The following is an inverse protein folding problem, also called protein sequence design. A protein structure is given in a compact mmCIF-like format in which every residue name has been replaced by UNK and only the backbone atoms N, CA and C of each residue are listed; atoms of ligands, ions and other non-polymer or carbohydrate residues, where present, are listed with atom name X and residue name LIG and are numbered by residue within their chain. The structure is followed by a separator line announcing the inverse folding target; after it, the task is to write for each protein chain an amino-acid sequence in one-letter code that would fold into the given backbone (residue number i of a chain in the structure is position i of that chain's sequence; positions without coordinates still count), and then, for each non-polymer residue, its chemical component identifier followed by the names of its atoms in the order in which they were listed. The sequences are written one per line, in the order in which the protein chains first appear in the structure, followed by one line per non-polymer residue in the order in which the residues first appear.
data_IF_670604316942
#
_entry.id   IF_670604316942
#
_cell.length_a   1.000
_cell.length_b   1.000
_cell.length_c   1.000
_cell.angle_alpha   90.00
_cell.angle_beta   90.00
_cell.angle_gamma   90.00
#
_symmetry.space_group_name_H-M   'P 1'
#
loop_
_entity.id
_entity.type
_entity.pdbx_description
1 polymer ?
#
# COMPACT_ATOMS: atom_id res chain seq x y z
N UNK A 1 38.15 -26.41 17.49
CA UNK A 1 37.14 -25.62 18.52
C UNK A 1 37.63 -24.19 18.34
N UNK A 2 38.68 -23.52 18.58
CA UNK A 2 38.44 -22.07 17.93
C UNK A 2 38.09 -21.63 16.36
N UNK A 3 38.20 -22.44 15.44
CA UNK A 3 38.34 -22.18 14.41
C UNK A 3 36.35 -22.91 14.06
N UNK A 4 36.25 -23.55 14.41
CA UNK A 4 34.76 -23.99 14.52
C UNK A 4 33.68 -22.38 15.18
N UNK A 5 34.33 -21.85 16.14
CA UNK A 5 33.39 -20.62 16.68
C UNK A 5 33.49 -19.66 16.26
N UNK A 6 34.81 -19.19 15.04
CA UNK A 6 34.82 -18.49 14.12
C UNK A 6 34.76 -18.30 12.80
N UNK A 7 33.95 -19.59 12.41
CA UNK A 7 33.34 -19.95 11.42
C UNK A 7 31.83 -19.86 11.49
N UNK A 8 31.42 -20.52 12.60
CA UNK A 8 30.19 -19.99 13.30
C UNK A 8 29.08 -18.64 13.32
N UNK A 9 30.63 -18.06 13.75
CA UNK A 9 29.89 -16.42 13.89
C UNK A 9 30.01 -15.93 13.03
N UNK A 10 30.94 -16.26 11.80
CA UNK A 10 31.09 -15.54 10.43
C UNK A 10 29.66 -16.01 9.76
N UNK A 11 29.52 -16.99 9.77
CA UNK A 11 28.37 -17.62 9.19
C UNK A 11 26.65 -16.80 9.46
N UNK A 12 26.75 -16.78 10.95
CA UNK A 12 25.74 -16.38 11.52
C UNK A 12 25.96 -14.34 10.74
N UNK A 13 27.03 -13.95 10.87
CA UNK A 13 27.23 -12.46 10.84
C UNK A 13 26.31 -12.34 9.57
N UNK A 14 27.13 -13.27 8.39
CA UNK A 14 26.61 -13.04 7.02
C UNK A 14 24.82 -13.32 7.18
N UNK A 15 23.86 -14.21 7.57
CA UNK A 15 22.88 -14.80 7.68
C UNK A 15 21.95 -13.23 8.14
N UNK A 16 22.79 -12.46 9.52
CA UNK A 16 21.83 -11.39 9.91
C UNK A 16 22.09 -10.45 8.98
N UNK A 17 23.52 -10.08 8.08
CA UNK A 17 23.23 -9.33 7.05
C UNK A 17 22.37 -9.34 5.82
N UNK A 18 22.59 -10.66 5.90
CA UNK A 18 21.09 -10.96 4.56
C UNK A 18 20.08 -10.53 4.74
N UNK A 19 19.33 -10.93 6.16
CA UNK A 19 18.13 -11.13 6.62
C UNK A 19 17.89 -9.37 6.70
N UNK A 20 18.77 -8.93 7.84
CA UNK A 20 18.33 -6.97 7.55
C UNK A 20 18.28 -6.41 6.16
N UNK A 21 19.03 -6.90 5.27
CA UNK A 21 19.35 -6.30 3.72
C UNK A 21 18.02 -6.68 2.97
N UNK A 22 17.35 -8.24 3.75
CA UNK A 22 16.31 -7.97 2.86
C UNK A 22 14.92 -7.59 3.63
N UNK A 23 14.99 -7.26 4.90
CA UNK A 23 14.28 -6.27 5.68
C UNK A 23 14.40 -4.77 5.15
N UNK A 24 15.21 -4.52 5.00
CA UNK A 24 15.29 -2.81 4.96
C UNK A 24 15.07 -2.67 3.19
N UNK A 25 15.50 -3.62 2.57
CA UNK A 25 14.76 -3.83 0.91
C UNK A 25 13.25 -4.16 0.90
N UNK A 26 12.91 -4.58 1.94
CA UNK A 26 11.33 -4.79 1.41
C UNK A 26 10.64 -3.49 2.25
N UNK A 27 10.92 -3.16 3.48
CA UNK A 27 10.57 -1.95 3.78
C UNK A 27 11.06 -0.22 2.57
N UNK A 28 12.40 -0.19 1.96
CA UNK A 28 12.37 0.64 0.71
C UNK A 28 11.24 0.47 -0.65
N UNK A 29 11.50 -1.02 -0.91
CA UNK A 29 10.64 -1.10 -1.79
C UNK A 29 8.75 -1.04 -1.21
N UNK A 30 8.18 -1.24 -0.17
CA UNK A 30 7.16 -1.05 0.35
C UNK A 30 6.66 0.66 0.28
N UNK A 31 7.64 1.12 0.36
CA UNK A 31 7.59 3.33 0.70
C UNK A 31 7.64 3.45 -0.67
N UNK A 32 8.39 2.91 -1.51
CA UNK A 32 8.28 3.38 -3.29
C UNK A 32 7.12 3.19 -3.60
N UNK A 33 6.42 1.56 -3.49
CA UNK A 33 5.10 1.31 -3.94
C UNK A 33 4.39 1.97 -3.26
N UNK A 34 4.23 2.35 -1.98
CA UNK A 34 3.08 3.22 -1.86
C UNK A 34 3.47 5.07 -2.05
N UNK A 35 4.09 5.14 -2.47
CA UNK A 35 4.25 6.51 -2.95
C UNK A 35 3.66 6.84 -4.20
N UNK A 36 4.50 5.50 -5.41
CA UNK A 36 3.60 5.43 -6.70
C UNK A 36 2.17 5.18 -6.80
N UNK A 37 1.45 4.02 -5.87
CA UNK A 37 0.66 4.19 -6.15
C UNK A 37 -0.66 5.27 -6.11
N UNK A 38 0.12 5.77 -4.43
CA UNK A 38 -0.29 6.81 -4.28
C UNK A 38 -0.25 8.02 -5.04
N UNK A 39 0.48 8.57 -5.78
CA UNK A 39 -0.01 9.21 -7.10
C UNK A 39 -0.92 8.47 -7.99
N UNK A 40 -0.86 7.45 -8.49
CA UNK A 40 -1.63 6.88 -9.37
C UNK A 40 -3.64 7.04 -8.81
N UNK A 41 -3.58 6.96 -7.70
CA UNK A 41 -5.19 7.16 -7.28
C UNK A 41 -5.26 8.75 -7.15
N UNK A 42 -4.11 9.89 -6.51
CA UNK A 42 -4.33 10.99 -7.01
C UNK A 42 -5.06 11.34 -8.60
N UNK A 43 -4.16 10.41 -9.49
CA UNK A 43 -4.37 11.00 -11.01
C UNK A 43 -5.81 10.45 -11.30
N UNK A 44 -5.86 9.30 -10.77
CA UNK A 44 -7.78 8.65 -11.17
C UNK A 44 -8.63 9.45 -10.64
N UNK A 45 -8.40 9.98 -9.05
CA UNK A 45 -9.05 11.15 -8.16
C UNK A 45 -9.48 11.96 -9.35
N UNK A 46 -8.62 12.31 -9.91
CA UNK A 46 -8.56 13.95 -11.14
C UNK A 46 -9.56 13.33 -12.18
N UNK A 47 -9.23 12.27 -13.05
CA UNK A 47 -10.16 11.62 -13.93
C UNK A 47 -11.57 11.38 -13.65
N UNK A 48 -11.54 11.20 -12.32
CA UNK A 48 -13.12 10.80 -11.31
C UNK A 48 -13.50 12.57 -11.45
N UNK A 49 -12.89 13.34 -11.00
CA UNK A 49 -12.97 15.37 -11.37
C UNK A 49 -13.78 15.45 -12.55
N UNK A 50 -13.24 14.82 -13.14
CA UNK A 50 -13.30 15.48 -14.90
C UNK A 50 -14.80 14.48 -14.96
N UNK A 51 -15.69 13.91 -14.84
CA UNK A 51 -16.95 12.78 -14.89
C UNK A 51 -16.44 11.70 -15.60
N UNK A 52 -15.47 11.03 -15.37
CA UNK A 52 -15.35 9.93 -15.93
C UNK A 52 -15.73 8.64 -15.03
N UNK A 53 -16.82 8.83 -15.60
CA UNK A 53 -17.67 7.05 -14.84
C UNK A 53 -16.94 6.16 -14.50
N UNK A 54 -15.94 5.72 -15.52
CA UNK A 54 -15.11 4.63 -15.30
C UNK A 54 -14.28 4.37 -14.41
N UNK A 55 -13.81 6.21 -14.19
CA UNK A 55 -12.66 6.21 -13.29
C UNK A 55 -13.43 5.33 -11.75
N UNK A 56 -14.47 5.63 -11.42
CA UNK A 56 -14.95 4.93 -10.10
C UNK A 56 -14.69 3.44 -9.99
N UNK A 57 -15.63 2.62 -11.19
CA UNK A 57 -14.99 1.74 -10.89
C UNK A 57 -13.88 1.06 -10.80
N UNK A 58 -12.75 2.05 -11.91
CA UNK A 58 -11.33 0.80 -11.67
C UNK A 58 -10.50 1.50 -10.01
N UNK A 59 -11.17 3.00 -9.80
CA UNK A 59 -11.01 3.06 -8.08
C UNK A 59 -11.99 1.93 -7.21
N UNK A 60 -12.82 1.96 -6.99
CA UNK A 60 -13.34 0.50 -6.49
C UNK A 60 -12.46 -1.00 -6.70
N UNK A 61 -12.04 -1.08 -7.72
CA UNK A 61 -11.18 -2.47 -8.02
C UNK A 61 -10.27 -2.54 -7.16
N UNK A 62 -9.47 -1.43 -7.41
CA UNK A 62 -8.34 -1.09 -6.69
C UNK A 62 -8.28 -0.72 -5.31
N UNK A 63 -9.23 -0.32 -4.76
CA UNK A 63 -9.35 -0.29 -3.09
C UNK A 63 -9.69 -1.85 -2.54
N UNK A 64 -10.95 -2.61 -3.30
CA UNK A 64 -11.01 -3.84 -3.04
C UNK A 64 -9.70 -4.71 -2.92
N UNK A 65 -9.21 -4.79 -4.10
CA UNK A 65 -8.41 -6.09 -4.17
C UNK A 65 -6.93 -5.03 -2.97
N UNK A 66 -6.61 -3.92 -2.84
CA UNK A 66 -5.73 -3.68 -2.26
C UNK A 66 -6.31 -4.06 -0.38
N UNK A 67 -7.06 -4.22 -0.54
CA UNK A 67 -7.65 -4.61 0.96
C UNK A 67 -7.55 -6.11 0.99
N UNK A 68 -8.19 -6.52 -0.13
CA UNK A 68 -7.78 -8.07 -0.19
C UNK A 68 -6.52 -8.67 -0.06
N UNK A 69 -5.75 -8.08 -0.79
CA UNK A 69 -4.05 -8.50 -0.42
C UNK A 69 -3.46 -7.83 0.91
N UNK A 70 -3.94 -6.47 1.72
CA UNK A 70 -3.55 -6.10 2.45
C UNK A 70 -4.30 -7.41 3.95
N UNK A 71 -5.49 -7.83 3.55
CA UNK A 71 -5.89 -9.28 4.73
C UNK A 71 -4.84 -10.36 4.47
N UNK A 72 -4.48 -10.86 3.29
CA UNK A 72 -3.45 -11.58 3.29
C UNK A 72 -2.04 -11.44 3.77
N UNK A 73 -1.95 -10.07 3.34
CA UNK A 73 -0.71 -10.05 4.08
C UNK A 73 -0.56 -9.92 6.12
N UNK A 74 -1.70 -9.71 6.38
CA UNK A 74 -1.96 -9.53 7.71
C UNK A 74 -1.95 -11.42 8.34
N UNK A 75 -2.39 -12.46 7.43
CA UNK A 75 -2.79 -13.36 7.80
C UNK A 75 -1.22 -14.32 7.68
N UNK A 76 -0.28 -13.84 6.99
CA UNK A 76 1.05 -14.60 7.12
C UNK A 76 1.68 -14.47 8.53
N UNK A 77 1.66 -13.59 9.23
CA UNK A 77 1.93 -13.44 10.53
C UNK A 77 3.27 -12.71 11.29
N UNK A 78 4.47 -12.35 9.83
CA UNK A 78 5.63 -12.65 9.75
C UNK A 78 6.13 -11.49 9.36
N UNK A 79 5.58 -10.06 9.58
CA UNK A 79 5.99 -8.97 8.76
C UNK A 79 6.44 -7.88 9.85
N UNK A 80 7.70 -7.36 9.77
CA UNK A 80 8.22 -6.01 10.49
C UNK A 80 7.17 -4.92 10.74
N UNK A 81 6.86 -4.93 11.95
CA UNK A 81 6.07 -3.43 13.11
C UNK A 81 5.77 -2.75 11.89
N UNK A 82 6.73 -1.95 10.94
CA UNK A 82 6.68 -0.35 10.49
C UNK A 82 5.66 -1.14 8.65
N UNK A 83 5.98 -2.61 8.83
CA UNK A 83 5.11 -3.07 7.51
C UNK A 83 4.08 -3.15 7.83
N UNK A 84 3.86 -3.60 9.20
CA UNK A 84 2.35 -3.76 9.42
C UNK A 84 1.56 -2.34 9.18
N UNK A 85 2.32 -1.37 10.41
CA UNK A 85 1.57 -0.12 10.43
C UNK A 85 1.08 0.44 8.65
N UNK A 86 2.41 0.80 8.30
CA UNK A 86 2.03 0.76 6.63
C UNK A 86 1.07 0.61 5.97
N UNK A 87 1.00 -1.08 6.41
CA UNK A 87 -0.13 -1.88 5.90
C UNK A 87 -1.73 -1.02 6.33
N UNK A 88 -1.75 -1.68 7.62
CA UNK A 88 -2.99 -0.85 8.63
C UNK A 88 -3.34 0.83 7.85
N UNK A 89 -2.11 1.45 7.65
CA UNK A 89 -2.60 2.89 7.16
C UNK A 89 -3.07 3.04 5.89
N UNK A 90 -2.58 2.10 4.91
CA UNK A 90 -2.55 2.16 3.82
C UNK A 90 -4.35 1.64 3.42
N UNK A 91 -4.71 0.05 4.07
CA UNK A 91 -6.09 0.10 4.36
C UNK A 91 -7.20 0.78 4.74
N UNK A 92 -6.74 1.64 5.49
CA UNK A 92 -7.69 2.46 6.07
C UNK A 92 -7.84 3.51 5.26
N UNK A 93 -7.08 3.89 4.39
CA UNK A 93 -7.05 4.98 2.78
C UNK A 93 -7.97 4.35 2.05
N UNK A 94 -7.93 3.14 1.59
CA UNK A 94 -8.48 2.26 0.66
C UNK A 94 -10.07 2.56 1.24
N UNK A 95 -10.52 2.24 2.31
CA UNK A 95 -12.01 2.31 3.46
C UNK A 95 -12.47 3.65 2.99
N UNK A 96 -11.12 4.87 3.53
CA UNK A 96 -11.67 6.26 3.44
C UNK A 96 -11.67 7.01 2.14
N UNK A 97 -11.53 6.50 1.12
CA UNK A 97 -11.16 6.72 -0.32
C UNK A 97 -12.85 6.01 -0.36
N UNK A 98 -12.97 4.84 -0.43
CA UNK A 98 -14.53 4.21 -0.81
C UNK A 98 -15.60 4.83 -0.09
N UNK A 99 -15.63 5.01 0.83
CA UNK A 99 -16.81 5.97 1.93
C UNK A 99 -16.72 7.35 1.14
N UNK A 100 -15.44 8.10 1.16
CA UNK A 100 -15.46 9.51 0.61
C UNK A 100 -16.01 9.30 -1.09
N UNK A 101 -15.17 8.38 -1.66
CA UNK A 101 -16.33 8.40 -3.15
C UNK A 101 -17.54 8.09 -3.49
N UNK A 102 -18.25 7.63 -2.26
CA UNK A 102 -19.64 7.23 -2.54
C UNK A 102 -20.56 7.86 -1.60
N UNK A 103 -19.80 8.98 -0.60
CA UNK A 103 -20.94 9.97 0.24
C UNK A 103 -21.88 11.14 -1.25
N UNK A 104 -23.06 11.33 -1.33
CA UNK A 104 -24.00 12.02 -1.64
C UNK A 104 -23.13 13.21 -1.92
N UNK A 105 -22.53 13.94 -0.98
CA UNK A 105 -21.86 15.58 -1.25
C UNK A 105 -20.92 15.91 -2.44
N UNK A 106 -19.63 13.98 -2.11
CA UNK A 106 -18.69 13.52 -3.42
C UNK A 106 -19.60 13.46 -4.34
N UNK A 107 -20.54 13.11 -4.68
CA UNK A 107 -21.42 12.68 -6.25
C UNK A 107 -21.91 14.24 -6.52
N UNK A 108 -22.42 15.07 -5.51
CA UNK A 108 -22.94 16.72 -6.05
C UNK A 108 -21.99 17.38 -6.77
N UNK A 109 -20.46 17.23 -6.19
CA UNK A 109 -19.50 18.24 -6.51
C UNK A 109 -18.75 17.73 -8.33
N UNK A 110 -19.39 16.65 -8.22
CA UNK A 110 -18.76 15.41 -9.39
C UNK A 110 -19.93 16.13 -10.41
N UNK A 111 -21.33 16.02 -10.33
CA UNK A 111 -22.51 15.69 -11.50
C UNK A 111 -22.90 17.40 -11.46
N UNK A 112 -22.36 18.44 -10.67
CA UNK A 112 -22.90 19.54 -10.65
C UNK A 112 -22.38 20.03 -12.15
N UNK A 113 -23.62 20.52 -13.03
CA UNK A 113 -23.77 20.91 -14.36
C UNK A 113 -22.45 21.95 -14.68
N UNK A 114 -21.52 21.69 -15.18
CA UNK A 114 -20.49 23.09 -16.14
C UNK A 114 -21.52 23.93 -16.67
N UNK A 115 -22.36 24.77 -16.38
CA UNK A 115 -23.01 25.81 -17.13
C UNK A 115 -21.87 26.40 -18.26
N UNK A 116 -22.13 26.07 -19.21
CA UNK A 116 -21.68 26.38 -20.71
C UNK A 116 -22.84 26.10 -22.12
#
# INVERSE_FOLDING_TARGET
QLDELVEGSAGSDLSGAELDAARTGGIVGAVIGFLIFGVLWVVLAVFLRKGANWARIVLTVLAVLGLALGVLGLLTGSQPATLLILGLVTMALYVALLVFMWRKESTAYLTAPTGY
#
